data_IF_808804019512
#
_entry.id   IF_808804019512
#
_cell.length_a   1.000
_cell.length_b   1.000
_cell.length_c   1.000
_cell.angle_alpha   90.00
_cell.angle_beta   90.00
_cell.angle_gamma   90.00
#
_symmetry.space_group_name_H-M   'P 1'
#
loop_
_entity.id
_entity.type
_entity.pdbx_description
1 polymer ?
#
# COMPACT_ATOMS: atom_id res chain seq x y z
N UNK A 1 -35.76 17.72 2.51
CA UNK A 1 -34.42 16.85 2.36
C UNK A 1 -34.45 15.98 4.31
N UNK A 2 -34.84 15.00 3.88
CA UNK A 2 -34.62 13.99 4.82
C UNK A 2 -33.35 13.81 5.84
N UNK A 3 -33.44 14.59 6.96
CA UNK A 3 -31.92 14.01 7.96
C UNK A 3 -32.37 13.11 8.35
N UNK A 4 -31.74 11.76 7.65
CA UNK A 4 -31.08 11.04 8.13
C UNK A 4 -30.75 11.13 9.66
N UNK A 5 -31.68 10.68 10.53
CA UNK A 5 -31.02 10.21 11.80
C UNK A 5 -30.02 9.25 11.99
N UNK A 6 -28.82 9.60 11.97
CA UNK A 6 -27.37 8.99 12.11
C UNK A 6 -27.42 8.33 13.27
N UNK A 7 -28.16 6.61 13.09
CA UNK A 7 -28.06 5.81 14.72
C UNK A 7 -26.74 5.39 14.98
N UNK A 8 -25.50 5.88 14.43
CA UNK A 8 -24.13 5.56 14.11
C UNK A 8 -23.32 6.33 15.59
N UNK A 9 -22.77 5.47 16.76
CA UNK A 9 -22.54 6.09 17.69
C UNK A 9 -21.41 5.77 18.08
N UNK A 10 -19.78 6.07 17.51
CA UNK A 10 -18.90 5.91 17.31
C UNK A 10 -18.46 5.97 19.09
N UNK A 11 -17.62 4.98 19.45
CA UNK A 11 -16.37 5.43 20.41
C UNK A 11 -15.13 5.81 20.77
N UNK A 12 -14.83 6.94 19.83
CA UNK A 12 -13.35 6.60 19.58
C UNK A 12 -12.66 7.75 20.81
N UNK A 13 -13.84 8.76 22.05
CA UNK A 13 -13.91 9.06 22.62
C UNK A 13 -13.23 8.53 24.12
N UNK A 14 -14.13 7.27 24.20
CA UNK A 14 -13.79 6.45 25.34
C UNK A 14 -12.61 5.89 25.49
N UNK A 15 -12.12 5.20 23.80
CA UNK A 15 -10.84 4.21 23.68
C UNK A 15 -9.49 4.97 23.94
N UNK A 16 -8.68 4.18 24.31
CA UNK A 16 -7.23 4.68 24.33
C UNK A 16 -6.99 5.15 23.14
N UNK A 17 -6.05 6.52 23.11
CA UNK A 17 -5.71 7.21 21.94
C UNK A 17 -4.01 6.41 21.01
N UNK A 18 -3.95 6.99 20.03
CA UNK A 18 -2.88 6.67 19.00
C UNK A 18 -1.26 6.16 20.14
N UNK A 19 -1.90 8.19 20.92
CA UNK A 19 -0.30 8.02 21.38
C UNK A 19 -0.06 6.67 22.52
N UNK A 20 -1.03 6.43 23.46
CA UNK A 20 -0.90 5.34 24.26
C UNK A 20 -0.48 4.04 23.84
N UNK A 21 -0.93 3.65 22.36
CA UNK A 21 -0.40 2.74 21.81
C UNK A 21 1.48 2.64 20.29
N UNK A 22 1.31 3.68 20.52
CA UNK A 22 2.75 4.19 19.89
C UNK A 22 3.62 3.64 21.33
N UNK A 23 3.33 4.80 22.24
CA UNK A 23 4.07 4.45 23.97
C UNK A 23 4.24 3.17 23.83
N UNK A 24 2.94 2.43 24.04
CA UNK A 24 3.41 0.65 24.17
C UNK A 24 4.03 0.02 23.40
N UNK A 25 4.41 0.15 21.98
CA UNK A 25 5.15 -0.44 21.10
C UNK A 25 6.61 0.48 20.84
N UNK A 26 6.53 1.70 21.79
CA UNK A 26 7.96 2.18 21.43
C UNK A 26 7.51 2.50 20.35
N UNK A 27 7.28 2.58 18.93
CA UNK A 27 7.06 3.27 17.66
C UNK A 27 5.73 3.64 17.14
N UNK A 28 6.11 4.39 16.05
CA UNK A 28 4.42 5.17 15.55
C UNK A 28 4.56 4.54 14.36
N UNK A 29 2.83 4.22 14.22
CA UNK A 29 2.55 3.71 13.22
C UNK A 29 2.69 4.71 11.62
N UNK A 30 2.92 3.95 10.65
CA UNK A 30 2.84 4.41 9.29
C UNK A 30 2.43 3.82 8.59
N UNK A 31 1.81 4.22 7.29
CA UNK A 31 1.35 3.57 5.76
C UNK A 31 2.52 4.08 5.15
N UNK A 32 3.37 2.83 4.36
CA UNK A 32 4.45 2.82 3.22
C UNK A 32 3.44 2.51 2.11
N UNK A 33 2.80 3.05 1.38
CA UNK A 33 1.88 3.25 0.45
C UNK A 33 2.87 2.64 -1.11
N UNK A 34 2.95 1.38 -1.28
CA UNK A 34 3.72 0.71 -2.52
C UNK A 34 2.66 0.67 -3.80
N UNK A 35 3.33 1.41 -4.67
CA UNK A 35 2.25 1.82 -5.94
C UNK A 35 3.00 1.42 -7.46
N UNK A 36 2.47 0.71 -8.41
CA UNK A 36 3.20 0.40 -9.74
C UNK A 36 2.54 -0.93 -10.38
N UNK A 37 3.39 -0.99 -11.35
CA UNK A 37 2.74 -2.25 -12.30
C UNK A 37 2.80 -3.76 -11.96
N UNK A 38 2.57 -4.22 -12.32
CA UNK A 38 2.09 -6.08 -12.06
C UNK A 38 4.00 -6.18 -12.39
N UNK A 39 4.49 -7.63 -11.64
CA UNK A 39 5.47 -7.66 -11.72
C UNK A 39 6.81 -7.04 -11.66
N UNK A 40 6.17 -5.68 -10.79
CA UNK A 40 7.49 -4.44 -10.73
C UNK A 40 8.17 -4.47 -9.45
N UNK A 41 7.70 -5.93 -8.94
CA UNK A 41 8.40 -5.72 -7.32
C UNK A 41 8.24 -5.57 -5.98
N UNK A 42 6.93 -4.80 -6.39
CA UNK A 42 6.40 -3.94 -4.58
C UNK A 42 6.12 -5.47 -3.81
N UNK A 43 5.70 -6.68 -4.00
CA UNK A 43 5.72 -7.79 -2.28
C UNK A 43 7.11 -8.21 -2.69
N UNK A 44 7.93 -8.05 -3.34
CA UNK A 44 9.18 -8.68 -2.63
C UNK A 44 10.09 -8.02 -2.20
N UNK A 45 10.20 -6.95 -2.53
CA UNK A 45 10.71 -5.66 -1.31
C UNK A 45 9.82 -5.28 -0.55
N UNK A 46 8.44 -5.20 -0.18
CA UNK A 46 7.57 -5.25 0.74
C UNK A 46 8.34 -6.64 2.48
N UNK A 47 8.37 -7.64 1.62
CA UNK A 47 8.44 -8.76 2.20
C UNK A 47 10.25 -8.65 2.89
N UNK A 48 10.88 -8.03 2.00
CA UNK A 48 12.20 -8.02 2.70
C UNK A 48 12.72 -6.59 3.38
N UNK A 49 11.74 -5.60 3.24
CA UNK A 49 11.46 -4.48 4.16
C UNK A 49 11.67 -4.77 5.52
N UNK A 50 10.24 -5.54 5.94
CA UNK A 50 9.22 -6.15 6.79
C UNK A 50 10.29 -7.00 7.23
N UNK A 51 11.28 -8.03 6.82
CA UNK A 51 12.63 -8.74 7.50
C UNK A 51 13.94 -7.90 8.37
N UNK A 52 13.78 -6.94 7.55
CA UNK A 52 14.31 -5.61 8.25
C UNK A 52 13.92 -4.98 9.44
N UNK A 53 12.62 -4.52 9.27
CA UNK A 53 12.09 -3.86 10.43
C UNK A 53 12.33 -4.70 11.34
N UNK A 54 11.54 -6.22 11.24
CA UNK A 54 11.37 -6.82 12.07
C UNK A 54 13.26 -7.13 13.13
N UNK A 55 14.23 -7.16 12.40
CA UNK A 55 15.61 -6.95 12.77
C UNK A 55 15.50 -5.79 13.82
N UNK A 56 14.91 -4.52 13.89
CA UNK A 56 15.54 -3.50 14.19
C UNK A 56 14.36 -3.32 15.80
N UNK A 57 13.63 -4.50 15.74
CA UNK A 57 12.60 -4.68 16.68
C UNK A 57 11.30 -3.77 16.41
N UNK A 58 10.86 -3.25 15.07
CA UNK A 58 9.98 -2.62 15.02
C UNK A 58 8.71 -3.43 14.06
N UNK A 59 7.83 -3.30 14.74
CA UNK A 59 6.03 -4.06 14.38
C UNK A 59 5.42 -3.57 12.77
N UNK A 60 5.64 -4.75 11.87
CA UNK A 60 5.51 -4.50 10.51
C UNK A 60 4.13 -5.49 10.29
N UNK A 61 3.09 -4.64 9.29
CA UNK A 61 2.23 -5.57 8.68
C UNK A 61 2.19 -5.22 7.04
N UNK A 62 2.68 -6.19 6.40
CA UNK A 62 2.20 -6.25 4.69
C UNK A 62 0.29 -6.68 4.68
N UNK A 63 0.40 -5.75 3.75
CA UNK A 63 -1.03 -5.51 3.18
C UNK A 63 -0.63 -6.03 1.48
N UNK A 64 -1.22 -6.88 0.80
CA UNK A 64 -0.73 -7.38 -0.10
C UNK A 64 -2.07 -7.72 -0.89
N UNK A 65 -1.94 -7.34 -2.19
CA UNK A 65 -3.50 -7.45 -2.86
C UNK A 65 -4.05 -8.61 -2.89
N UNK A 66 -3.16 -9.80 -3.59
CA UNK A 66 -3.81 -11.46 -3.45
C UNK A 66 -4.37 -11.98 -2.11
N UNK A 67 -3.88 -11.48 -1.23
CA UNK A 67 -3.94 -12.22 0.29
C UNK A 67 -5.65 -10.82 0.95
N UNK A 68 -5.65 -9.41 0.33
CA UNK A 68 -6.47 -8.88 0.85
C UNK A 68 -7.64 -9.37 0.13
N UNK A 69 -7.51 -9.81 -1.38
CA UNK A 69 -8.19 -10.27 -2.51
C UNK A 69 -9.57 -12.01 -2.07
N UNK A 70 -8.26 -12.77 -1.22
CA UNK A 70 -8.61 -14.06 -0.48
C UNK A 70 -9.24 -13.69 0.50
N UNK A 71 -9.37 -12.63 1.26
CA UNK A 71 -10.26 -12.56 2.94
C UNK A 71 -10.67 -10.98 2.37
N UNK A 72 -11.13 -10.36 3.11
CA UNK A 72 -11.91 -8.91 3.28
C UNK A 72 -12.16 -8.16 1.66
N UNK A 73 -11.98 -8.72 0.78
CA UNK A 73 -12.25 -8.29 -0.63
C UNK A 73 -12.30 -9.22 -2.22
N UNK A 74 -12.66 -10.56 -1.19
CA UNK A 74 -13.42 -11.53 -1.94
C UNK A 74 -14.49 -11.79 -2.83
N UNK A 75 -15.26 -10.97 -2.46
CA UNK A 75 -16.52 -10.09 -3.27
C UNK A 75 -16.26 -9.44 -4.00
N UNK A 76 -14.87 -8.71 -4.67
CA UNK A 76 -14.62 -7.77 -5.29
C UNK A 76 -14.16 -8.65 -6.39
N UNK A 77 -14.46 -7.88 -7.66
CA UNK A 77 -13.93 -8.02 -9.17
C UNK A 77 -12.89 -7.15 -9.75
N UNK A 78 -12.70 -7.11 -10.82
CA UNK A 78 -11.59 -6.38 -11.37
C UNK A 78 -12.42 -4.75 -12.09
N UNK A 79 -13.44 -4.71 -11.85
CA UNK A 79 -14.26 -3.41 -12.62
C UNK A 79 -13.64 -1.95 -12.09
N UNK A 80 -13.55 -0.86 -12.94
CA UNK A 80 -13.65 0.25 -12.15
C UNK A 80 -14.29 0.73 -10.48
N UNK A 81 -15.31 0.43 -10.56
CA UNK A 81 -16.06 0.88 -9.01
C UNK A 81 -15.46 -0.74 -8.29
N UNK A 82 -15.35 -1.83 -8.76
CA UNK A 82 -14.49 -3.04 -7.66
C UNK A 82 -12.97 -2.28 -6.88
N UNK A 83 -12.37 -1.44 -7.93
CA UNK A 83 -11.07 -1.11 -7.81
C UNK A 83 -10.95 0.09 -6.66
N UNK A 84 -12.09 0.81 -6.94
CA UNK A 84 -12.06 2.32 -5.95
C UNK A 84 -12.83 1.64 -4.54
N UNK A 85 -13.60 0.35 -4.59
CA UNK A 85 -14.29 -0.17 -2.92
C UNK A 85 -12.84 -0.65 -2.60
N UNK A 86 -12.28 -1.56 -3.08
CA UNK A 86 -10.75 -2.46 -2.88
C UNK A 86 -9.93 -1.58 -2.46
N UNK A 87 -9.41 -0.58 -3.13
CA UNK A 87 -8.88 0.47 -2.70
C UNK A 87 -9.43 0.86 -1.16
N UNK A 88 -10.11 1.85 -1.11
CA UNK A 88 -10.83 2.28 -0.17
C UNK A 88 -11.20 1.33 1.02
N UNK A 89 -11.38 0.29 1.25
CA UNK A 89 -11.32 -0.95 2.07
C UNK A 89 -10.04 -1.21 2.84
N UNK A 90 -9.15 -1.42 1.72
CA UNK A 90 -7.48 -1.31 2.51
C UNK A 90 -7.15 -0.38 2.81
N UNK A 91 -7.65 0.61 2.02
CA UNK A 91 -7.37 2.39 3.00
C UNK A 91 -7.51 2.48 4.63
N UNK A 92 -8.83 1.87 4.46
CA UNK A 92 -9.34 2.19 5.58
C UNK A 92 -8.63 0.92 7.13
N UNK A 93 -8.97 -0.27 6.27
CA UNK A 93 -8.07 -1.36 7.34
C UNK A 93 -6.10 -0.76 7.93
N UNK A 94 -5.54 -0.20 6.72
CA UNK A 94 -4.78 0.25 6.87
C UNK A 94 -4.39 1.39 7.79
N UNK A 95 -5.34 2.27 7.99
CA UNK A 95 -6.05 3.39 9.21
C UNK A 95 -5.98 2.84 10.48
N UNK A 96 -6.94 1.55 10.33
CA UNK A 96 -6.77 0.83 11.61
C UNK A 96 -5.50 0.51 12.39
N UNK A 97 -4.44 0.10 11.74
CA UNK A 97 -2.94 -0.63 12.04
C UNK A 97 -2.77 0.92 11.95
N UNK A 98 -2.18 1.87 11.30
CA UNK A 98 -1.50 2.74 11.66
C UNK A 98 -2.00 3.73 13.01
N UNK A 99 -3.43 3.73 13.51
CA UNK A 99 -3.64 4.29 14.37
C UNK A 99 -3.49 3.12 15.57
N UNK A 100 -3.15 1.98 15.48
CA UNK A 100 -2.53 1.17 16.60
C UNK A 100 -0.59 1.20 16.68
N UNK A 101 -0.55 1.85 15.82
CA UNK A 101 1.35 1.79 15.71
C UNK A 101 2.26 1.24 15.20
N UNK A 102 1.36 0.27 14.62
CA UNK A 102 2.29 -0.42 13.29
C UNK A 102 2.34 -0.22 12.29
N UNK A 103 3.67 0.16 11.67
CA UNK A 103 4.13 0.06 10.18
C UNK A 103 3.12 -0.92 9.44
N UNK A 104 2.63 0.25 8.51
CA UNK A 104 1.77 -1.08 7.54
C UNK A 104 2.18 -0.61 5.82
N UNK A 105 2.67 -2.06 5.10
CA UNK A 105 3.09 -2.14 3.73
C UNK A 105 1.91 -2.36 3.36
N UNK A 106 1.32 -1.50 2.46
CA UNK A 106 0.39 -1.64 1.44
C UNK A 106 0.94 -2.04 0.03
N UNK A 107 1.03 -3.12 -0.42
CA UNK A 107 1.39 -3.66 -1.92
C UNK A 107 0.41 -3.55 -2.65
N UNK A 108 0.13 -2.68 -3.77
CA UNK A 108 -0.78 -2.72 -4.62
C UNK A 108 -0.76 -1.94 -5.81
N UNK A 109 -1.34 -2.47 -6.57
CA UNK A 109 -1.04 -1.40 -7.97
C UNK A 109 -1.62 -0.06 -8.05
N UNK A 110 -2.90 0.29 -7.39
CA UNK A 110 -3.51 1.77 -7.17
C UNK A 110 -3.13 2.39 -8.68
N UNK A 111 -3.61 1.39 -9.57
CA UNK A 111 -3.12 2.50 -11.21
C UNK A 111 -3.51 4.28 -10.90
N UNK A 112 -4.30 4.73 -10.63
CA UNK A 112 -5.00 6.06 -10.69
C UNK A 112 -4.43 6.96 -9.51
N UNK A 113 -4.31 8.13 -9.71
CA UNK A 113 -3.60 8.98 -9.03
C UNK A 113 -4.82 9.49 -8.04
N UNK A 114 -6.06 9.37 -8.27
CA UNK A 114 -7.26 9.55 -7.53
C UNK A 114 -7.64 8.45 -6.50
N UNK A 115 -6.93 7.52 -7.03
CA UNK A 115 -7.14 6.08 -6.08
C UNK A 115 -5.92 6.49 -4.81
N UNK A 116 -4.76 7.01 -4.89
CA UNK A 116 -3.94 7.42 -4.07
C UNK A 116 -4.13 8.07 -3.63
N UNK A 117 -4.80 9.36 -3.64
CA UNK A 117 -5.02 10.67 -3.25
C UNK A 117 -5.87 10.17 -2.19
N UNK A 118 -7.52 9.29 -2.28
CA UNK A 118 -8.53 9.35 -1.35
C UNK A 118 -7.82 8.07 -0.22
N UNK A 119 -6.82 6.92 -0.78
CA UNK A 119 -6.19 6.31 -0.16
C UNK A 119 -5.54 7.15 1.21
N UNK A 120 -4.56 8.31 0.65
CA UNK A 120 -3.81 9.24 1.43
C UNK A 120 -4.78 9.82 2.33
N UNK A 121 -6.09 10.47 1.78
CA UNK A 121 -6.95 11.59 2.69
C UNK A 121 -7.81 10.76 3.64
N UNK A 122 -8.00 9.41 3.52
CA UNK A 122 -8.89 8.62 4.49
C UNK A 122 -7.49 8.16 5.43
N UNK A 123 -6.13 7.79 5.86
CA UNK A 123 -5.52 7.38 6.05
C UNK A 123 -4.48 8.53 7.18
N UNK A 124 -4.77 10.05 6.34
CA UNK A 124 -3.93 10.92 7.13
C UNK A 124 -2.36 11.26 5.98
N UNK A 125 -2.07 12.52 5.08
CA UNK A 125 -0.92 12.55 4.57
C UNK A 125 -0.22 12.68 5.39
N UNK A 126 0.13 13.11 6.80
CA UNK A 126 1.32 13.32 7.56
C UNK A 126 1.62 11.58 8.07
N UNK A 127 1.17 10.83 7.71
CA UNK A 127 1.30 9.36 7.93
C UNK A 127 1.28 8.21 6.48
N UNK A 128 0.85 9.30 5.53
CA UNK A 128 1.29 8.43 3.97
C UNK A 128 2.47 8.60 3.44
N UNK A 129 3.07 7.77 3.25
CA UNK A 129 4.11 7.48 2.17
C UNK A 129 3.88 7.20 0.97
N UNK A 130 3.45 7.70 -0.03
CA UNK A 130 3.31 6.97 -1.39
C UNK A 130 5.06 6.62 -1.71
N UNK A 131 5.08 5.69 -2.54
CA UNK A 131 6.32 4.53 -2.55
C UNK A 131 6.09 3.85 -4.33
N UNK A 132 6.62 4.58 -5.46
CA UNK A 132 6.61 4.04 -6.89
C UNK A 132 7.42 3.06 -6.85
N UNK A 133 7.20 2.02 -7.16
CA UNK A 133 8.03 1.03 -7.56
C UNK A 133 7.89 1.06 -9.26
N UNK A 134 8.69 1.99 -9.43
CA UNK A 134 9.03 2.63 -11.00
C UNK A 134 9.86 2.09 -12.40
N UNK A 135 9.45 -0.13 -11.89
CA UNK A 135 10.39 -0.54 -13.33
C UNK A 135 9.56 -0.44 -14.65
N UNK A 136 9.96 -0.53 -15.43
CA UNK A 136 9.54 0.05 -16.67
C UNK A 136 8.88 -1.14 -16.94
N UNK A 137 7.60 -0.96 -18.36
CA UNK A 137 6.75 -2.12 -18.58
C UNK A 137 7.56 -3.19 -19.05
N UNK A 138 8.18 -3.05 -19.99
CA UNK A 138 9.38 -4.35 -20.52
C UNK A 138 9.58 -5.26 -20.02
N UNK A 139 10.01 -4.22 -19.05
CA UNK A 139 10.68 -5.82 -17.59
C UNK A 139 9.42 -6.08 -17.09
N UNK A 140 9.06 -5.64 -16.93
CA UNK A 140 7.94 -6.44 -15.73
C UNK A 140 6.94 -7.63 -16.75
N UNK A 141 7.05 -7.17 -18.11
CA UNK A 141 6.66 -8.46 -19.21
C UNK A 141 7.42 -9.14 -19.32
N UNK A 142 8.66 -8.83 -19.50
CA UNK A 142 10.25 -10.24 -19.61
C UNK A 142 10.04 -10.75 -17.76
N UNK A 143 9.43 -10.39 -16.74
CA UNK A 143 9.59 -11.07 -15.50
C UNK A 143 7.98 -12.17 -15.68
N UNK A 144 6.88 -11.55 -15.77
CA UNK A 144 5.84 -12.02 -15.93
C UNK A 144 5.36 -13.39 -15.10
N UNK A 145 6.06 -12.63 -13.63
CA UNK A 145 5.89 -14.27 -12.99
C UNK A 145 4.52 -15.15 -12.60
N UNK A 146 3.19 -14.14 -13.31
CA UNK A 146 2.33 -14.57 -12.95
C UNK A 146 1.69 -15.52 -14.18
N UNK A 147 2.44 -14.93 -15.61
CA UNK A 147 1.73 -14.97 -16.37
C UNK A 147 0.71 -14.71 -17.10
N UNK A 148 0.77 -13.49 -16.34
CA UNK A 148 -0.59 -12.46 -16.60
C UNK A 148 -0.43 -11.51 -17.62
N UNK A 149 0.60 -11.02 -18.20
CA UNK A 149 0.97 -10.03 -19.20
C UNK A 149 0.46 -10.81 -20.50
N UNK A 150 1.29 -12.73 -20.77
CA UNK A 150 0.90 -13.48 -21.53
C UNK A 150 -1.00 -13.37 -21.73
N UNK A 151 -1.42 -13.55 -20.52
CA UNK A 151 -2.93 -13.93 -20.58
C UNK A 151 -3.39 -12.24 -21.40
N UNK A 152 -2.85 -11.48 -21.03
CA UNK A 152 -3.24 -9.97 -21.21
C UNK A 152 -3.10 -9.72 -22.60
N UNK A 153 -1.97 -9.86 -23.32
CA UNK A 153 -1.89 -9.64 -24.86
C UNK A 153 -2.60 -10.75 -25.45
N UNK A 154 -2.39 -11.70 -24.97
CA UNK A 154 -3.78 -12.54 -25.64
C UNK A 154 -5.24 -12.57 -25.76
N UNK A 155 -5.78 -11.15 -24.92
CA UNK A 155 -7.06 -10.61 -24.47
C UNK A 155 -8.06 -11.48 -23.59
N UNK A 156 -7.27 -12.59 -22.97
CA UNK A 156 -7.73 -13.48 -21.89
C UNK A 156 -8.30 -12.83 -20.56
N UNK A 157 -7.42 -11.96 -20.21
CA UNK A 157 -7.68 -11.00 -18.97
C UNK A 157 -8.04 -9.47 -19.71
N UNK A 158 -9.12 -8.70 -19.23
CA UNK A 158 -9.45 -7.71 -20.35
C UNK A 158 -9.46 -6.80 -18.59
N UNK A 159 -9.13 -5.26 -19.43
CA UNK A 159 -8.51 -4.09 -18.29
C UNK A 159 -7.44 -4.56 -17.41
N UNK A 160 -6.26 -4.92 -17.91
CA UNK A 160 -5.20 -5.76 -17.67
C UNK A 160 -4.14 -4.38 -17.11
N UNK A 161 -3.87 -3.32 -16.28
CA UNK A 161 -3.21 -2.47 -15.98
C UNK A 161 -1.50 -2.79 -16.57
N UNK A 162 -1.53 -1.58 -17.50
CA UNK A 162 -0.27 -1.33 -18.45
C UNK A 162 -0.31 -2.12 -19.47
N UNK A 163 -1.43 -2.54 -20.10
CA UNK A 163 -1.68 -3.55 -21.41
C UNK A 163 -2.59 -2.86 -22.13
N UNK A 164 -3.70 -3.34 -21.63
CA UNK A 164 -5.27 -2.66 -21.91
C UNK A 164 -5.91 -1.53 -20.92
N UNK A 165 -5.50 -1.59 -19.61
CA UNK A 165 -5.93 0.24 -18.76
C UNK A 165 -4.55 0.89 -18.35
N UNK A 166 -4.74 1.84 -18.08
CA UNK A 166 -4.09 3.13 -17.78
C UNK A 166 -3.12 2.62 -16.97
N UNK A 167 -2.18 3.09 -16.66
CA UNK A 167 -1.38 3.64 -15.12
C UNK A 167 -0.53 4.85 -14.98
N UNK A 168 -1.37 5.59 -14.20
CA UNK A 168 -0.70 7.16 -13.81
C UNK A 168 0.05 7.06 -12.89
N UNK A 169 1.56 7.35 -13.35
CA UNK A 169 3.09 7.13 -12.75
C UNK A 169 2.64 8.59 -12.06
N UNK A 170 2.63 8.51 -10.04
CA UNK A 170 2.30 9.25 -9.33
C UNK A 170 3.49 10.50 -9.64
N UNK A 171 3.01 11.92 -9.78
CA UNK A 171 4.20 12.80 -10.00
C UNK A 171 4.93 13.22 -8.91
N UNK A 172 4.07 12.95 -7.55
CA UNK A 172 5.50 13.30 -6.50
C UNK A 172 5.47 12.16 -5.38
N UNK A 173 5.89 11.05 -5.64
CA UNK A 173 5.79 9.91 -4.83
C UNK A 173 6.87 10.46 -3.79
N UNK A 174 7.09 10.23 -2.45
CA UNK A 174 7.75 10.62 -1.66
C UNK A 174 9.27 9.17 -1.57
N UNK A 175 9.26 8.35 -2.63
CA UNK A 175 10.27 7.64 -3.07
C UNK A 175 9.79 6.79 -4.55
N UNK A 176 11.09 6.88 -5.16
CA UNK A 176 10.79 6.13 -6.43
C UNK A 176 11.74 4.99 -6.63
N UNK A 177 11.24 4.12 -6.58
CA UNK A 177 12.25 2.68 -6.91
C UNK A 177 12.39 2.15 -8.32
N UNK A 178 13.26 2.00 -9.06
CA UNK A 178 13.46 1.40 -10.20
C UNK A 178 14.25 0.38 -10.01
N UNK A 179 13.29 -1.05 -9.58
CA UNK A 179 13.68 -2.33 -9.71
C UNK A 179 14.47 -3.10 -11.14
N UNK A 180 14.42 -2.21 -11.92
CA UNK A 180 15.40 -2.63 -13.02
C UNK A 180 16.46 -2.58 -12.77
N UNK A 181 16.78 -1.38 -11.95
CA UNK A 181 18.47 -0.86 -12.31
C UNK A 181 18.78 -1.30 -9.94
N UNK A 182 18.01 -1.24 -9.14
CA UNK A 182 18.37 -1.41 -8.03
C UNK A 182 17.85 -2.69 -7.39
N UNK A 183 18.84 -3.64 -6.98
CA UNK A 183 18.88 -4.73 -6.03
C UNK A 183 17.34 -4.14 -5.06
N UNK A 184 17.06 -5.64 -4.74
CA UNK A 184 16.15 -5.38 -3.36
C UNK A 184 16.89 -5.32 -2.57
N UNK A 185 18.01 -5.27 -1.76
CA UNK A 185 18.90 -4.27 -0.46
C UNK A 185 18.82 -3.21 -0.81
N UNK A 186 19.25 -2.86 -1.93
CA UNK A 186 19.51 -1.28 -1.96
C UNK A 186 18.21 -0.38 -1.90
N UNK A 187 16.67 -1.45 -2.32
CA UNK A 187 16.13 -0.94 -2.69
C UNK A 187 15.33 -0.77 -1.09
N UNK A 188 15.92 -1.50 0.10
CA UNK A 188 15.38 -1.69 1.68
C UNK A 188 16.10 -0.45 2.16
N UNK A 189 17.69 -0.51 1.56
CA UNK A 189 18.11 0.85 2.10
C UNK A 189 17.42 1.87 2.44
N UNK A 190 16.74 2.35 1.14
CA UNK A 190 16.08 4.10 0.83
C UNK A 190 15.19 3.70 1.49
N UNK A 191 14.35 2.33 1.71
CA UNK A 191 12.95 2.84 2.11
C UNK A 191 13.30 2.84 4.21
N UNK A 192 14.54 2.25 4.32
CA UNK A 192 14.87 2.25 6.14
C UNK A 192 14.74 4.09 6.23
N UNK A 193 15.61 4.41 4.97
CA UNK A 193 16.29 5.88 4.95
C UNK A 193 15.01 6.93 5.40
N UNK A 194 14.09 6.48 4.32
CA UNK A 194 12.70 6.93 4.43
C UNK A 194 11.98 6.81 5.98
N UNK A 195 11.78 5.68 6.17
CA UNK A 195 11.16 5.31 7.46
C UNK A 195 11.29 5.71 9.02
N UNK A 196 12.55 4.83 8.90
CA UNK A 196 13.48 5.23 10.48
C UNK A 196 12.61 6.41 11.15
N UNK A 197 13.34 7.99 10.30
CA UNK A 197 12.67 8.79 10.82
C UNK A 197 11.81 9.26 11.18
N UNK A 198 10.46 8.65 10.52
CA UNK A 198 9.06 8.68 11.19
C UNK A 198 8.68 7.96 12.29
N UNK A 199 9.32 6.69 12.22
CA UNK A 199 8.82 5.56 13.44
C UNK A 199 9.43 6.04 14.71
N UNK A 200 10.65 6.18 14.53
CA UNK A 200 11.19 6.15 15.99
C UNK A 200 10.79 7.31 16.83
N UNK A 201 10.45 6.64 18.18
CA UNK A 201 10.01 7.49 19.34
C UNK A 201 11.47 8.49 19.79
N UNK A 202 11.46 9.85 19.74
CA UNK A 202 12.57 10.34 20.58
C UNK A 202 12.37 10.84 21.97
N UNK A 203 12.70 9.80 22.88
CA UNK A 203 12.60 10.07 24.46
C UNK A 203 13.36 11.29 24.41
#
# INVERSE_FOLDING_TARGET
MEVLENNIYPIFDRMLGREDKEALLGQRGVMVWFTGLSGSGKSTIAIALERELHKRGLLCRILDGDNIRSGINNNLGFSPEDRVENIRRIAEVGKLFVDTGVITIAAFISPNNELREMASAIIGKADFLEVYVSTPLAECERRDVKGLYAKARKGEIKEFTGVSAPFEAPERPDLSLDTSVLSVEQSVSRLLELIIPKVEIKH
#
